data_IF_255700938923
#
_entry.id   IF_255700938923
#
_cell.length_a   1.000
_cell.length_b   1.000
_cell.length_c   1.000
_cell.angle_alpha   90.00
_cell.angle_beta   90.00
_cell.angle_gamma   90.00
#
_symmetry.space_group_name_H-M   'P 1'
#
loop_
_entity.id
_entity.type
_entity.pdbx_description
1 polymer ?
#
# COMPACT_ATOMS: atom_id res chain seq x y z
N UNK A 1 -42.81 38.41 8.65
CA UNK A 1 -43.19 37.44 7.91
C UNK A 1 -41.99 37.74 6.84
N UNK A 2 -41.63 36.47 6.51
CA UNK A 2 -41.51 35.04 6.50
C UNK A 2 -40.29 34.32 6.97
N UNK A 3 -40.82 33.30 7.75
CA UNK A 3 -39.50 31.79 7.83
C UNK A 3 -39.62 31.19 6.65
N UNK A 4 -38.35 31.04 5.86
CA UNK A 4 -38.51 30.19 4.67
C UNK A 4 -37.54 28.83 5.30
N UNK A 5 -38.25 27.99 5.82
CA UNK A 5 -37.65 26.46 6.40
C UNK A 5 -38.16 25.49 5.51
N UNK A 6 -37.62 25.13 4.20
CA UNK A 6 -37.80 23.78 2.98
C UNK A 6 -36.31 23.18 2.96
N UNK A 7 -36.45 22.05 4.01
CA UNK A 7 -35.89 20.71 3.62
C UNK A 7 -35.34 20.36 2.64
N UNK A 8 -33.61 19.93 2.52
CA UNK A 8 -33.55 19.13 1.13
C UNK A 8 -32.25 18.34 1.76
N UNK A 9 -33.32 17.73 2.50
CA UNK A 9 -32.21 15.84 2.64
C UNK A 9 -32.20 15.50 1.27
N UNK A 10 -30.90 15.49 0.82
CA UNK A 10 -30.62 13.19 0.41
C UNK A 10 -29.16 13.65 0.34
N UNK A 11 -29.61 12.24 1.14
CA UNK A 11 -28.46 11.67 1.28
C UNK A 11 -28.03 10.81 0.20
N UNK A 12 -26.70 10.85 -0.45
CA UNK A 12 -26.00 10.14 -0.53
C UNK A 12 -24.62 10.21 -0.75
N UNK A 13 -23.91 10.30 0.57
CA UNK A 13 -22.42 9.36 1.08
C UNK A 13 -22.63 8.46 -0.01
N UNK A 14 -22.47 8.35 -1.60
CA UNK A 14 -21.75 6.99 -1.89
C UNK A 14 -20.41 7.44 -2.55
N UNK A 15 -19.43 7.70 -1.08
CA UNK A 15 -18.45 7.44 -0.81
C UNK A 15 -18.75 5.41 -1.63
N UNK A 16 -18.56 5.62 -2.76
CA UNK A 16 -18.03 3.87 -3.36
C UNK A 16 -17.12 3.68 -2.79
N UNK A 17 -16.84 2.98 -1.75
CA UNK A 17 -15.70 2.64 -1.19
C UNK A 17 -15.07 1.99 -1.77
N UNK A 18 -14.49 2.12 -3.21
CA UNK A 18 -13.69 1.20 -3.98
C UNK A 18 -13.13 -0.01 -3.12
N UNK A 19 -13.65 -1.18 -2.63
CA UNK A 19 -13.26 -2.20 -2.00
C UNK A 19 -12.26 -3.16 -2.76
N UNK A 20 -11.27 -2.18 -3.59
CA UNK A 20 -9.41 -2.74 -4.38
C UNK A 20 -9.08 -3.24 -2.91
N UNK A 21 -8.87 -4.50 -3.01
CA UNK A 21 -7.96 -5.15 -2.01
C UNK A 21 -6.91 -4.51 -2.31
N UNK A 22 -6.68 -3.90 -1.25
CA UNK A 22 -5.14 -3.39 -1.16
C UNK A 22 -3.76 -4.24 -0.59
N UNK A 23 -2.94 -4.55 -1.62
CA UNK A 23 -2.12 -5.23 -1.41
C UNK A 23 -1.18 -4.41 -0.12
N UNK A 24 -1.06 -5.10 0.82
CA UNK A 24 0.07 -4.62 2.02
C UNK A 24 0.74 -5.16 2.57
N UNK A 25 1.84 -4.69 2.71
CA UNK A 25 3.45 -5.15 3.20
C UNK A 25 3.49 -4.36 4.41
N UNK A 26 4.10 -5.28 5.77
CA UNK A 26 4.36 -5.00 7.05
C UNK A 26 5.91 -4.81 6.84
N UNK A 27 6.12 -3.94 7.16
CA UNK A 27 7.97 -2.91 7.34
C UNK A 27 8.49 -3.02 8.17
N UNK A 28 9.20 -3.06 8.94
CA UNK A 28 10.06 -2.45 10.43
C UNK A 28 8.69 -1.74 11.06
N UNK A 29 7.54 -2.29 11.33
CA UNK A 29 6.53 -2.19 12.00
C UNK A 29 5.46 -1.25 11.54
N UNK A 30 5.67 -0.65 10.26
CA UNK A 30 4.84 -0.20 9.30
C UNK A 30 4.06 -0.93 8.12
N UNK A 31 2.92 -0.58 7.81
CA UNK A 31 2.07 -1.12 6.00
C UNK A 31 2.33 -0.52 5.67
N UNK A 32 2.56 -0.70 4.72
CA UNK A 32 2.92 -0.47 3.03
C UNK A 32 1.79 -0.71 2.53
N UNK A 33 1.03 0.61 1.87
CA UNK A 33 0.03 0.09 0.84
C UNK A 33 -0.14 0.48 -0.39
N UNK A 34 -0.22 -0.65 -1.82
CA UNK A 34 -0.28 -1.07 -2.80
C UNK A 34 -0.73 0.37 -3.74
N UNK A 35 0.18 1.92 -4.15
CA UNK A 35 -0.26 2.79 -4.96
C UNK A 35 -1.10 2.37 -6.28
N UNK A 36 -2.24 3.07 -6.92
CA UNK A 36 -2.43 3.46 -8.09
C UNK A 36 -1.20 3.90 -9.29
N UNK A 37 -0.03 4.69 -8.48
CA UNK A 37 0.79 5.03 -8.80
C UNK A 37 1.63 4.24 -9.24
N UNK A 38 1.46 3.79 -11.08
CA UNK A 38 3.16 3.25 -11.28
C UNK A 38 4.38 4.07 -11.35
N UNK A 39 4.89 3.96 -10.47
CA UNK A 39 6.25 4.75 -10.55
C UNK A 39 6.85 4.01 -11.47
N UNK A 40 7.26 3.89 -12.43
CA UNK A 40 8.03 3.91 -13.60
C UNK A 40 9.59 4.49 -13.16
N UNK A 41 9.91 3.59 -12.07
CA UNK A 41 11.57 3.77 -11.79
C UNK A 41 11.88 4.13 -13.06
N UNK A 42 13.25 5.28 -13.03
CA UNK A 42 13.91 5.41 -13.88
C UNK A 42 15.13 4.31 -13.52
N UNK A 43 15.30 3.13 -14.19
CA UNK A 43 15.81 1.40 -13.82
C UNK A 43 17.25 1.91 -12.97
N UNK A 44 17.56 2.94 -13.88
CA UNK A 44 18.89 3.34 -13.14
C UNK A 44 18.76 3.82 -11.47
N UNK A 45 17.97 3.90 -11.00
CA UNK A 45 17.90 4.33 -9.68
C UNK A 45 18.11 3.38 -8.69
N UNK A 46 16.85 2.14 -9.05
CA UNK A 46 16.82 0.99 -8.63
C UNK A 46 18.22 -0.15 -8.91
N UNK A 47 18.81 0.57 -10.02
CA UNK A 47 20.20 0.59 -10.63
C UNK A 47 21.35 0.87 -9.17
N UNK A 48 21.32 1.76 -8.87
CA UNK A 48 22.27 2.60 -7.88
C UNK A 48 22.22 1.99 -6.54
N UNK A 49 20.95 1.55 -6.25
CA UNK A 49 20.62 0.46 -4.74
C UNK A 49 20.52 -0.43 -5.03
N UNK A 50 20.99 -1.30 -5.95
CA UNK A 50 21.07 -2.65 -6.37
C UNK A 50 22.32 -3.23 -5.36
N UNK A 51 23.23 -2.22 -4.96
CA UNK A 51 24.24 -3.04 -3.63
C UNK A 51 23.35 -3.06 -2.39
N UNK A 52 22.20 -2.84 -2.18
CA UNK A 52 21.55 -2.95 -0.97
C UNK A 52 20.67 -4.27 -1.44
N UNK A 53 21.24 -5.17 -0.17
CA UNK A 53 20.56 -6.74 -0.40
C UNK A 53 18.82 -6.56 -0.38
N UNK A 54 18.10 -7.22 -1.33
CA UNK A 54 16.97 -7.37 -1.53
C UNK A 54 15.98 -8.27 0.01
N UNK A 55 15.01 -7.44 0.77
CA UNK A 55 14.74 -8.09 1.77
C UNK A 55 13.33 -9.45 1.39
N UNK A 56 13.05 -10.32 1.72
CA UNK A 56 11.85 -11.06 0.98
C UNK A 56 10.80 -11.18 1.92
N UNK A 57 9.22 -11.11 1.50
CA UNK A 57 8.36 -11.92 1.99
C UNK A 57 8.18 -13.36 2.60
N UNK A 58 8.75 -13.23 4.22
CA UNK A 58 8.81 -14.05 5.06
C UNK A 58 7.40 -14.94 5.14
N UNK A 59 6.01 -14.23 5.39
CA UNK A 59 4.93 -15.07 5.46
C UNK A 59 3.96 -14.34 4.40
N UNK A 60 2.98 -15.05 4.57
CA UNK A 60 1.48 -14.66 3.70
C UNK A 60 0.22 -14.54 5.14
N UNK A 61 -0.86 -13.84 4.79
CA UNK A 61 -2.04 -13.70 5.39
C UNK A 61 -3.19 -13.96 4.21
N UNK A 62 -4.07 -14.20 4.73
CA UNK A 62 -5.68 -13.92 3.50
C UNK A 62 -5.68 -12.61 2.78
N UNK A 63 -6.17 -12.26 1.82
CA UNK A 63 -5.91 -11.01 0.85
C UNK A 63 -7.19 -10.02 1.75
N UNK A 64 -8.15 -10.51 2.74
CA UNK A 64 -8.47 -9.48 3.41
C UNK A 64 -8.14 -9.22 4.82
N UNK A 65 -6.71 -9.87 5.08
CA UNK A 65 -6.47 -9.48 6.67
C UNK A 65 -5.34 -8.80 6.60
N UNK A 66 -5.44 -8.25 7.55
CA UNK A 66 -3.55 -7.03 7.13
C UNK A 66 -2.75 -7.97 8.44
N UNK A 67 -1.49 -7.47 7.38
CA UNK A 67 -0.13 -7.95 8.09
C UNK A 67 0.06 -7.78 9.43
N UNK A 68 0.53 -8.03 10.43
CA UNK A 68 0.69 -7.40 11.75
C UNK A 68 2.68 -7.98 12.33
N UNK A 69 3.55 -9.07 11.47
CA UNK A 69 4.77 -9.14 11.43
C UNK A 69 5.57 -9.10 10.68
N UNK A 70 6.81 -8.23 10.67
CA UNK A 70 7.51 -7.87 9.13
C UNK A 70 7.93 -9.21 8.94
N UNK A 71 7.93 -8.69 7.56
CA UNK A 71 7.93 -9.75 6.28
C UNK A 71 6.68 -10.02 5.49
N UNK A 72 5.64 -10.23 6.55
CA UNK A 72 4.32 -10.94 6.25
C UNK A 72 3.00 -9.77 5.02
N UNK A 73 2.86 -10.28 4.39
CA UNK A 73 1.77 -9.37 3.19
C UNK A 73 0.34 -10.26 3.21
N UNK A 74 -0.49 -9.67 2.69
CA UNK A 74 -2.14 -9.97 2.02
C UNK A 74 -1.28 -10.30 0.87
N UNK A 75 -0.81 -10.51 0.25
CA UNK A 75 -0.16 -10.74 -1.55
C UNK A 75 1.02 -11.50 -1.67
N UNK A 76 1.12 -12.20 -2.78
CA UNK A 76 2.20 -12.48 -3.73
C UNK A 76 2.59 -13.98 -2.75
N UNK A 77 3.63 -14.81 -2.95
CA UNK A 77 4.45 -15.44 -2.06
C UNK A 77 5.60 -15.88 -0.89
N UNK A 78 5.83 -16.08 -0.17
CA UNK A 78 6.84 -15.98 0.52
C UNK A 78 8.24 -15.98 -0.25
N UNK A 79 8.87 -15.22 -0.15
CA UNK A 79 10.13 -15.56 -1.20
C UNK A 79 9.99 -14.35 -2.20
N UNK A 80 9.10 -13.59 -2.31
CA UNK A 80 8.95 -12.38 -3.26
C UNK A 80 10.08 -11.01 -2.31
N UNK A 81 10.86 -10.60 -3.41
CA UNK A 81 11.63 -9.80 -3.14
C UNK A 81 11.10 -8.29 -2.80
N UNK A 82 11.55 -7.49 -1.82
CA UNK A 82 11.21 -6.35 -1.64
C UNK A 82 12.47 -4.93 -1.02
N UNK A 83 12.36 -4.30 -1.79
CA UNK A 83 13.33 -3.04 -1.19
C UNK A 83 12.64 -1.67 -0.32
N UNK A 84 13.69 -1.62 0.57
CA UNK A 84 13.11 -0.26 1.28
C UNK A 84 13.66 0.66 0.76
N UNK A 85 13.16 1.95 -0.02
CA UNK A 85 13.65 2.71 -1.01
C UNK A 85 13.84 3.88 0.09
N UNK A 86 13.22 4.18 1.31
CA UNK A 86 12.86 5.36 2.10
C UNK A 86 12.23 5.56 3.21
N UNK A 87 11.72 6.05 4.18
CA UNK A 87 10.97 6.12 5.20
C UNK A 87 9.68 5.78 4.89
N UNK A 88 8.88 5.92 3.36
CA UNK A 88 7.56 6.29 3.43
C UNK A 88 7.47 5.38 2.25
N UNK A 89 8.46 4.54 1.33
CA UNK A 89 8.19 4.18 0.51
C UNK A 89 9.17 2.89 0.38
N UNK A 90 8.26 1.56 0.15
CA UNK A 90 9.00 -0.06 -0.24
C UNK A 90 8.77 -0.31 -2.21
N UNK A 91 9.82 -0.98 -2.38
CA UNK A 91 9.11 -1.31 -4.03
C UNK A 91 9.30 -2.31 -3.54
N UNK A 92 7.94 -3.51 -4.43
CA UNK A 92 8.16 -4.68 -4.11
C UNK A 92 8.30 -5.67 -5.79
N UNK A 93 9.16 -6.41 -5.56
CA UNK A 93 9.18 -7.19 -7.35
C UNK A 93 7.78 -8.36 -7.38
N UNK A 94 6.51 -7.93 -8.21
CA UNK A 94 5.23 -8.90 -8.55
C UNK A 94 5.53 -8.64 -9.72
N UNK A 95 5.39 -9.74 -10.89
CA UNK A 95 5.33 -10.05 -12.12
C UNK A 95 6.47 -9.90 -12.92
N UNK A 96 7.52 -9.42 -12.29
CA UNK A 96 9.07 -9.23 -12.58
C UNK A 96 9.10 -7.53 -12.82
N UNK A 97 8.42 -7.09 -12.69
CA UNK A 97 7.81 -5.38 -12.08
C UNK A 97 8.18 -5.32 -10.97
N UNK A 98 8.65 -3.88 -10.76
CA UNK A 98 9.15 -3.24 -8.90
C UNK A 98 7.96 -2.09 -9.05
N UNK A 99 7.35 -2.22 -8.10
CA UNK A 99 5.96 -1.97 -7.88
C UNK A 99 6.26 -1.14 -6.54
N UNK A 100 5.22 0.15 -6.88
CA UNK A 100 5.99 1.31 -5.43
C UNK A 100 4.87 1.11 -4.40
N UNK A 101 4.86 0.86 -2.92
CA UNK A 101 3.73 0.97 -2.21
C UNK A 101 4.33 1.98 -1.29
N UNK A 102 3.13 2.98 -0.65
CA UNK A 102 3.45 3.77 -0.02
C UNK A 102 3.13 3.33 1.80
N UNK A 103 3.86 4.24 2.49
CA UNK A 103 3.60 3.86 4.04
C UNK A 103 2.34 4.19 3.93
N UNK A 104 1.52 3.82 4.83
CA UNK A 104 -0.20 4.07 5.16
C UNK A 104 0.51 5.24 6.39
N UNK A 105 -0.46 6.52 6.09
CA UNK A 105 -0.49 7.60 7.20
C UNK A 105 -1.15 6.65 8.10
N UNK A 106 -0.67 6.97 9.67
CA UNK A 106 -1.23 6.73 11.17
C UNK A 106 -2.52 7.79 10.71
N UNK A 107 -3.85 7.04 11.01
CA UNK A 107 -5.08 7.94 11.26
C UNK A 107 -4.66 8.15 12.71
N UNK A 108 -4.46 9.65 12.65
CA UNK A 108 -4.39 10.32 14.22
C UNK A 108 -6.21 9.29 14.69
N UNK A 109 -6.07 8.37 15.03
CA UNK A 109 -6.92 8.00 16.77
C UNK A 109 -7.20 9.43 17.49
#
# INVERSE_FOLDING_TARGET
MKKLAILLMIFVLTGCYSSKWEHTLMVEGHLYVTTEEVVMLNIDLIRLKKSERYAEITSTVTSTSTPTQNGEANFGTVGTPYLKFDDDYVYVRLNHEWILFKKMAKDLQ
#
